data_IF_812568592969
#
_entry.id   IF_812568592969
#
_cell.length_a   1.000
_cell.length_b   1.000
_cell.length_c   1.000
_cell.angle_alpha   90.00
_cell.angle_beta   90.00
_cell.angle_gamma   90.00
#
_symmetry.space_group_name_H-M   'P 1'
#
loop_
_entity.id
_entity.type
_entity.pdbx_description
1 polymer ?
#
# COMPACT_ATOMS: atom_id res chain seq x y z
N UNK A 1 -5.59 -1.63 3.04
CA UNK A 1 -4.40 -1.01 1.75
C UNK A 1 -4.93 -0.53 0.76
N UNK A 2 -4.80 0.60 0.18
CA UNK A 2 -4.86 1.08 -1.51
C UNK A 2 -4.73 0.61 -2.52
N UNK A 3 -4.51 -0.42 -3.84
CA UNK A 3 -4.26 -0.31 -4.79
C UNK A 3 -4.28 0.91 -5.56
N UNK A 4 -3.12 0.84 -6.36
CA UNK A 4 -2.56 2.00 -7.09
C UNK A 4 -2.15 1.29 -8.12
N UNK A 5 -2.80 1.84 -9.43
CA UNK A 5 -1.85 1.15 -10.26
C UNK A 5 -1.11 2.67 -11.21
N UNK A 6 0.44 2.28 -11.34
CA UNK A 6 1.09 3.35 -12.05
C UNK A 6 1.58 2.48 -13.56
N UNK A 7 1.51 3.24 -14.44
CA UNK A 7 2.08 3.04 -15.79
C UNK A 7 3.50 3.92 -15.93
N UNK A 8 3.18 4.88 -15.07
CA UNK A 8 4.13 5.96 -15.56
C UNK A 8 5.71 5.84 -14.63
N UNK A 9 6.77 6.38 -15.14
CA UNK A 9 7.97 6.62 -14.21
C UNK A 9 7.82 7.32 -12.96
N UNK A 10 7.89 7.26 -11.89
CA UNK A 10 8.42 7.83 -10.40
C UNK A 10 10.04 8.28 -10.29
N UNK A 11 10.31 9.33 -10.30
CA UNK A 11 11.72 9.81 -10.40
C UNK A 11 12.18 9.87 -8.79
N UNK A 12 11.29 10.04 -7.57
CA UNK A 12 11.53 10.33 -6.29
C UNK A 12 9.66 9.45 -5.46
N UNK A 13 10.70 8.38 -4.80
CA UNK A 13 8.62 7.57 -4.23
C UNK A 13 9.36 8.37 -3.10
N UNK A 14 9.71 8.88 -2.44
CA UNK A 14 9.64 9.51 -1.18
C UNK A 14 9.10 10.80 -1.45
N UNK A 15 8.66 11.75 -2.48
CA UNK A 15 7.63 12.80 -2.91
C UNK A 15 6.75 11.92 -3.46
N UNK A 16 6.51 10.82 -4.30
CA UNK A 16 5.23 10.16 -4.31
C UNK A 16 4.88 10.12 -2.68
N UNK A 17 5.05 9.11 -1.99
CA UNK A 17 4.70 9.03 -0.69
C UNK A 17 3.78 9.76 0.18
N UNK A 18 4.87 11.40 -0.24
CA UNK A 18 4.15 12.46 0.40
C UNK A 18 2.84 13.26 -0.25
N UNK A 19 2.82 12.85 -1.54
CA UNK A 19 1.32 13.25 -2.28
C UNK A 19 0.23 12.59 -1.74
N UNK A 20 0.53 11.09 -1.57
CA UNK A 20 -0.25 10.27 -0.93
C UNK A 20 -0.61 10.28 0.54
N UNK A 21 0.05 11.44 1.09
CA UNK A 21 -0.40 11.43 2.75
C UNK A 21 0.29 10.25 3.24
N UNK A 22 1.71 9.66 3.02
CA UNK A 22 2.08 8.52 3.96
C UNK A 22 3.63 8.68 3.55
N UNK A 23 4.42 8.32 4.78
CA UNK A 23 6.02 8.10 4.84
C UNK A 23 6.69 7.40 3.71
N UNK A 24 7.52 7.62 3.26
CA UNK A 24 8.66 6.93 2.90
C UNK A 24 8.51 5.37 2.97
N UNK A 25 8.84 5.09 4.63
CA UNK A 25 8.77 3.83 5.04
C UNK A 25 7.84 2.82 4.82
N UNK A 26 6.71 3.34 4.81
CA UNK A 26 5.41 3.05 5.32
C UNK A 26 5.12 2.18 3.10
N UNK A 27 5.59 3.17 2.41
CA UNK A 27 5.06 2.61 1.11
C UNK A 27 6.20 1.49 0.68
N UNK A 28 7.54 1.51 1.41
CA UNK A 28 8.95 -0.07 1.35
C UNK A 28 7.92 -0.70 1.91
N UNK A 29 7.49 -0.72 3.22
CA UNK A 29 7.02 -1.68 4.17
C UNK A 29 5.33 -2.69 3.05
N UNK A 30 4.83 -1.78 2.86
CA UNK A 30 3.50 -2.05 1.74
C UNK A 30 4.17 -2.75 0.68
N UNK A 31 5.11 -2.46 -0.01
CA UNK A 31 5.90 -2.63 -1.39
C UNK A 31 7.41 -3.15 -1.19
N UNK A 32 8.16 -4.95 -0.67
CA UNK A 32 8.90 -4.83 -0.01
C UNK A 32 9.64 -4.84 -2.01
N UNK A 33 8.87 -5.55 -3.10
CA UNK A 33 9.77 -5.42 -4.48
C UNK A 33 9.96 -3.96 -5.07
N UNK A 34 9.97 -2.94 -4.47
CA UNK A 34 10.43 -1.74 -4.05
C UNK A 34 11.65 -1.20 -3.94
N UNK A 35 12.64 -1.71 -4.27
CA UNK A 35 13.88 -1.87 -3.89
C UNK A 35 14.80 -0.22 -3.71
N UNK A 36 14.58 0.07 -4.85
CA UNK A 36 14.86 1.28 -5.44
C UNK A 36 14.69 2.59 -4.91
N UNK A 37 15.04 3.42 -5.19
CA UNK A 37 14.37 4.77 -4.25
C UNK A 37 13.55 5.79 -5.77
N UNK A 38 13.74 4.72 -6.87
CA UNK A 38 13.27 5.45 -7.78
C UNK A 38 11.83 4.33 -8.73
N UNK A 39 11.07 4.73 -9.66
CA UNK A 39 10.30 3.62 -10.55
C UNK A 39 10.35 3.89 -11.54
N UNK A 40 12.30 3.65 -12.71
CA UNK A 40 12.05 3.28 -13.49
C UNK A 40 11.00 2.59 -14.69
N UNK A 41 10.48 3.11 -15.07
CA UNK A 41 9.77 2.39 -15.95
C UNK A 41 9.64 2.56 -17.15
N UNK A 42 10.92 2.14 -17.97
CA UNK A 42 11.01 2.67 -19.37
C UNK A 42 10.22 1.87 -20.69
N UNK A 43 9.70 0.76 -20.06
CA UNK A 43 9.25 -0.24 -21.05
C UNK A 43 7.16 -0.07 -21.01
N UNK A 44 7.11 0.75 -20.21
CA UNK A 44 5.70 1.37 -19.80
C UNK A 44 4.73 0.15 -19.26
N UNK A 45 5.60 -0.53 -18.49
CA UNK A 45 5.04 -1.72 -17.68
C UNK A 45 4.31 -1.49 -16.24
N UNK A 46 2.78 -1.89 -16.31
CA UNK A 46 2.16 -1.59 -15.49
C UNK A 46 2.50 -2.49 -14.05
N UNK A 47 2.30 -1.37 -13.31
CA UNK A 47 3.09 -1.59 -11.83
C UNK A 47 1.40 -1.70 -10.67
N UNK A 48 1.36 -2.35 -9.87
CA UNK A 48 0.61 -2.20 -8.49
C UNK A 48 1.32 -1.78 -7.60
N UNK A 49 1.00 -0.86 -6.90
CA UNK A 49 1.31 0.24 -5.71
C UNK A 49 0.38 -0.23 -4.10
N UNK A 50 0.76 -0.92 -3.61
CA UNK A 50 0.07 -0.70 -2.57
C UNK A 50 0.06 -0.09 -1.30
N UNK A 51 -0.93 1.38 -1.29
CA UNK A 51 -0.80 2.50 -0.46
C UNK A 51 -1.23 2.01 0.90
N UNK A 52 -0.65 2.02 2.40
CA UNK A 52 -1.51 2.05 3.28
C UNK A 52 -2.23 2.71 3.26
N UNK A 53 -3.93 2.91 4.15
CA UNK A 53 -4.52 3.84 4.67
C UNK A 53 -4.76 3.96 5.97
N UNK A 54 -5.49 4.49 6.40
CA UNK A 54 -5.42 4.95 8.26
C UNK A 54 -6.29 3.73 8.37
N UNK A 55 -7.35 3.61 7.70
CA UNK A 55 -8.46 2.90 7.72
C UNK A 55 -8.22 1.25 8.06
N UNK A 56 -6.77 1.21 6.77
CA UNK A 56 -6.31 -0.38 6.89
C UNK A 56 -5.16 -0.75 8.12
N UNK A 57 -4.96 0.46 8.68
CA UNK A 57 -3.63 0.21 9.43
C UNK A 57 -4.69 -0.51 10.97
N UNK A 58 -5.43 -0.09 10.81
CA UNK A 58 -6.34 0.32 12.49
C UNK A 58 -7.39 -1.14 12.22
N UNK A 59 -7.20 -2.43 12.92
CA UNK A 59 -8.35 -3.11 12.92
C UNK A 59 -9.26 -2.58 13.19
N UNK A 60 -10.35 -2.98 12.42
CA UNK A 60 -12.02 -3.00 12.94
C UNK A 60 -12.77 -4.28 12.95
N UNK A 61 -13.00 -4.50 14.04
CA UNK A 61 -13.41 -6.10 14.14
C UNK A 61 -14.84 -6.23 13.77
N UNK A 62 -15.70 -4.65 13.18
CA UNK A 62 -16.53 -4.77 12.72
C UNK A 62 -17.11 -5.19 10.93
N UNK A 63 -15.45 -4.90 10.31
CA UNK A 63 -15.55 -5.38 9.22
C UNK A 63 -15.31 -6.86 8.94
N UNK A 64 -15.13 -7.47 9.54
CA UNK A 64 -14.34 -8.66 9.82
C UNK A 64 -15.72 -9.65 10.57
N UNK A 65 -16.38 -10.41 9.54
CA UNK A 65 -17.41 -11.32 10.28
C UNK A 65 -16.67 -12.70 10.09
N UNK A 66 -16.51 -13.67 11.55
CA UNK A 66 -16.05 -14.47 11.18
C UNK A 66 -17.23 -15.41 10.81
N UNK A 67 -16.22 -16.45 9.73
CA UNK A 67 -17.29 -17.05 9.33
C UNK A 67 -17.31 -18.35 10.40
N UNK A 68 -16.83 -18.94 11.50
CA UNK A 68 -17.99 -19.15 12.66
C UNK A 68 -17.74 -18.62 13.90
N UNK A 69 -18.83 -17.91 14.00
CA UNK A 69 -19.42 -17.00 15.52
C UNK A 69 -18.75 -17.90 16.81
N UNK A 70 -18.60 -18.85 16.58
CA UNK A 70 -18.15 -19.58 18.19
C UNK A 70 -16.73 -19.19 18.48
N UNK A 71 -15.65 -18.85 17.40
CA UNK A 71 -14.21 -17.98 17.51
C UNK A 71 -14.88 -17.23 18.64
N UNK A 72 -15.25 -16.41 18.40
CA UNK A 72 -15.06 -14.64 18.85
C UNK A 72 -15.47 -14.82 20.17
N UNK A 73 -14.85 -14.52 21.15
CA UNK A 73 -14.49 -13.92 23.09
C UNK A 73 -15.12 -13.29 23.19
N UNK A 74 -16.77 -12.83 23.40
CA UNK A 74 -17.20 -11.60 24.00
C UNK A 74 -16.50 -10.96 24.91
#
# INVERSE_FOLDING_TARGET
YKKVTVSTSINDLNDYAKSQGITYAQLRDANPWLRDTSLRNKTGKTYTLYIPTQEGMYYDPKKTEAYNKQWVID
#
